data_IF_795468497476
#
_entry.id   IF_795468497476
#
_cell.length_a   1.000
_cell.length_b   1.000
_cell.length_c   1.000
_cell.angle_alpha   90.00
_cell.angle_beta   90.00
_cell.angle_gamma   90.00
#
_symmetry.space_group_name_H-M   'P 1'
#
loop_
_entity.id
_entity.type
_entity.pdbx_description
1 polymer ?
#
# COMPACT_ATOMS: atom_id res chain seq x y z
N UNK A 1 -22.90 -2.33 -8.38
CA UNK A 1 -21.78 -2.11 -8.67
C UNK A 1 -21.30 -1.40 -7.75
N UNK A 2 -20.42 -2.03 -6.64
CA UNK A 2 -19.81 -0.75 -5.61
C UNK A 2 -19.18 0.26 -6.31
N UNK A 3 -19.47 1.57 -5.89
CA UNK A 3 -18.34 2.19 -6.58
C UNK A 3 -17.22 2.57 -6.44
N UNK A 4 -16.46 1.84 -7.39
CA UNK A 4 -15.43 1.60 -7.36
C UNK A 4 -14.16 3.37 -6.61
N UNK A 5 -14.34 3.28 -5.26
CA UNK A 5 -13.69 4.62 -4.75
C UNK A 5 -12.39 4.24 -4.83
N UNK A 6 -11.30 4.93 -5.50
CA UNK A 6 -10.00 4.93 -5.39
C UNK A 6 -9.46 4.64 -4.13
N UNK A 7 -8.58 3.64 -4.05
CA UNK A 7 -7.94 3.13 -2.86
C UNK A 7 -7.56 4.39 -1.48
N UNK A 8 -8.05 4.86 -0.80
CA UNK A 8 -6.88 5.73 -0.03
C UNK A 8 -5.59 5.35 1.25
N UNK A 9 -5.84 4.39 1.27
CA UNK A 9 -4.90 3.37 2.24
C UNK A 9 -4.35 2.40 1.32
N UNK A 10 -2.78 1.88 2.29
CA UNK A 10 -2.42 0.31 1.37
C UNK A 10 -1.52 0.18 2.44
N UNK A 11 -1.25 -0.88 2.24
CA UNK A 11 -0.45 -2.10 3.12
C UNK A 11 0.22 -3.00 2.11
N UNK A 12 1.63 -2.80 2.07
CA UNK A 12 2.52 -3.72 1.50
C UNK A 12 2.68 -4.59 2.55
N UNK A 13 2.69 -5.66 2.29
CA UNK A 13 3.63 -7.55 2.70
C UNK A 13 4.63 -8.09 1.98
N UNK A 14 5.98 -7.78 2.68
CA UNK A 14 6.42 -8.63 2.57
C UNK A 14 6.73 -10.11 3.16
N UNK A 15 7.49 -11.44 2.55
CA UNK A 15 6.90 -12.81 2.71
C UNK A 15 8.41 -13.15 2.63
N UNK A 16 9.29 -12.45 2.71
CA UNK A 16 10.77 -12.53 3.94
C UNK A 16 12.16 -13.08 2.51
N UNK A 17 11.76 -12.32 1.19
CA UNK A 17 12.84 -12.05 0.06
C UNK A 17 13.72 -10.18 0.65
N UNK A 18 14.92 -10.35 0.42
CA UNK A 18 15.49 -8.89 0.61
C UNK A 18 15.01 -7.97 -0.85
N UNK A 19 14.99 -8.54 -1.97
CA UNK A 19 14.19 -7.98 -2.96
C UNK A 19 13.17 -7.35 -3.09
N UNK A 20 12.17 -8.16 -2.04
CA UNK A 20 10.76 -7.89 -2.23
C UNK A 20 10.65 -6.63 -1.20
N UNK A 21 11.79 -6.03 -0.37
CA UNK A 21 11.61 -5.18 0.90
C UNK A 21 12.02 -3.73 0.06
N UNK A 22 12.51 -3.76 -1.07
CA UNK A 22 13.46 -2.57 -1.79
C UNK A 22 11.96 -2.18 -2.47
N UNK A 23 11.92 -3.15 -3.12
CA UNK A 23 10.05 -3.35 -4.09
C UNK A 23 9.20 -2.73 -3.29
N UNK A 24 9.17 -3.03 -1.81
CA UNK A 24 7.79 -2.37 -1.15
C UNK A 24 8.42 -0.95 -0.91
N UNK A 25 9.57 -0.69 -0.21
CA UNK A 25 9.73 1.15 -0.83
C UNK A 25 9.96 1.49 -2.14
N UNK A 26 9.84 1.38 -2.89
CA UNK A 26 8.90 1.83 -4.12
C UNK A 26 8.04 1.83 -4.89
N UNK A 27 7.26 0.33 -4.03
CA UNK A 27 5.70 0.93 -4.03
C UNK A 27 4.80 2.05 -3.08
N UNK A 28 5.56 2.55 -2.31
CA UNK A 28 5.36 3.12 -1.19
C UNK A 28 5.87 4.47 -1.41
N UNK A 29 6.36 5.14 -2.70
CA UNK A 29 6.90 6.32 -3.18
C UNK A 29 5.60 6.24 -4.14
N UNK A 30 5.20 5.52 -5.03
CA UNK A 30 4.82 5.83 -5.99
C UNK A 30 2.92 5.40 -5.65
N UNK A 31 2.61 4.88 -4.73
CA UNK A 31 1.41 5.06 -4.04
C UNK A 31 1.53 6.31 -3.33
N UNK A 32 2.11 7.12 -2.80
CA UNK A 32 2.27 8.24 -2.10
C UNK A 32 2.33 9.51 -3.33
N UNK A 33 2.93 9.51 -4.19
CA UNK A 33 2.69 10.21 -5.00
C UNK A 33 1.41 10.59 -5.90
N UNK A 34 0.46 9.53 -5.68
CA UNK A 34 -0.84 9.31 -6.12
C UNK A 34 -1.87 9.88 -5.10
N UNK A 35 -1.64 9.81 -3.93
CA UNK A 35 -1.55 10.92 -2.72
C UNK A 35 -2.98 9.65 -2.06
N UNK A 36 -2.28 7.89 -1.69
CA UNK A 36 -2.99 7.11 -1.19
C UNK A 36 -1.78 7.05 -0.05
N UNK A 37 -2.10 7.04 0.79
CA UNK A 37 -1.40 7.04 2.47
C UNK A 37 -1.13 5.43 3.09
N UNK A 38 -0.08 5.00 3.97
CA UNK A 38 -0.03 4.15 4.58
C UNK A 38 -1.36 3.65 5.28
N UNK A 39 -2.02 2.52 5.48
CA UNK A 39 -2.91 2.12 6.67
C UNK A 39 -2.61 2.41 7.77
N UNK A 40 -2.91 3.43 8.85
CA UNK A 40 -2.69 2.99 10.35
C UNK A 40 -2.29 1.84 10.83
N UNK A 41 -1.84 1.55 11.88
CA UNK A 41 -1.30 0.73 12.44
C UNK A 41 -2.94 0.32 13.29
N UNK A 42 -3.00 -1.15 13.02
CA UNK A 42 -4.43 -1.61 13.61
C UNK A 42 -5.57 -1.74 12.54
N UNK A 43 -5.28 -0.85 11.69
CA UNK A 43 -6.62 -0.92 10.64
C UNK A 43 -6.50 -1.33 9.15
N UNK A 44 -7.38 -1.62 8.76
CA UNK A 44 -7.68 -2.64 7.47
C UNK A 44 -6.91 -1.44 6.74
N UNK A 45 -6.24 -1.82 5.48
CA UNK A 45 -6.43 -1.26 4.30
C UNK A 45 -6.98 -1.25 3.15
N UNK A 46 -7.39 -0.36 2.28
CA UNK A 46 -8.27 -0.87 1.04
C UNK A 46 -7.34 -1.37 -0.17
N UNK A 47 -5.84 -1.40 0.28
CA UNK A 47 -5.16 -2.04 -0.44
C UNK A 47 -4.08 -2.66 0.21
N UNK A 48 -4.07 -4.37 -0.06
CA UNK A 48 -2.88 -5.10 0.47
C UNK A 48 -1.90 -5.96 -0.93
#
# INVERSE_FOLDING_TARGET
MKPTTAPKTYRVKSFGCQMNVYDGERMAELLAEKGIMPAPDGEDADLV
#
